data_IF_331745806225
#
_entry.id   IF_331745806225
#
_cell.length_a   1.000
_cell.length_b   1.000
_cell.length_c   1.000
_cell.angle_alpha   90.00
_cell.angle_beta   90.00
_cell.angle_gamma   90.00
#
_symmetry.space_group_name_H-M   'P 1'
#
loop_
_entity.id
_entity.type
_entity.pdbx_description
1 polymer ?
#
# COMPACT_ATOMS: atom_id res chain seq x y z
N UNK A 1 2.78 24.31 -25.35
CA UNK A 1 2.71 25.61 -25.43
C UNK A 1 3.08 26.35 -24.16
N UNK A 2 4.66 26.19 -24.34
CA UNK A 2 5.51 26.98 -23.03
C UNK A 2 5.15 28.57 -23.37
N UNK A 3 4.79 28.84 -22.30
CA UNK A 3 4.54 30.10 -22.15
C UNK A 3 5.96 31.03 -22.04
N UNK A 4 6.15 31.60 -22.51
CA UNK A 4 7.44 32.71 -22.34
C UNK A 4 7.64 33.34 -21.50
N UNK A 5 8.50 33.27 -20.54
CA UNK A 5 9.26 33.49 -19.25
C UNK A 5 9.61 35.15 -19.41
N UNK A 6 8.50 36.04 -19.06
CA UNK A 6 8.96 37.44 -18.99
C UNK A 6 10.35 37.85 -18.37
N UNK A 7 11.35 37.69 -18.87
CA UNK A 7 12.52 38.69 -17.75
C UNK A 7 13.02 39.72 -17.66
N UNK A 8 11.89 40.29 -17.59
CA UNK A 8 11.80 42.21 -17.12
C UNK A 8 11.44 42.27 -16.03
N UNK A 9 10.46 40.83 -15.50
CA UNK A 9 9.79 41.62 -13.77
C UNK A 9 10.68 41.85 -12.36
N UNK A 10 12.12 41.56 -12.65
CA UNK A 10 13.05 42.35 -11.49
C UNK A 10 12.93 43.38 -11.24
N UNK A 11 12.04 44.08 -11.09
CA UNK A 11 12.35 45.80 -10.45
C UNK A 11 12.79 45.62 -9.20
N UNK A 12 13.99 46.28 -9.21
CA UNK A 12 14.66 46.13 -7.47
C UNK A 12 13.91 47.66 -7.34
N UNK A 13 13.31 47.55 -6.27
CA UNK A 13 12.69 48.15 -5.41
C UNK A 13 13.24 48.94 -4.76
N UNK A 14 14.59 48.56 -4.82
CA UNK A 14 14.94 49.12 -3.11
C UNK A 14 16.54 50.61 -3.91
N UNK A 15 15.95 50.90 -5.34
CA UNK A 15 16.84 52.42 -5.83
C UNK A 15 15.79 53.03 -5.58
N UNK A 16 14.71 53.57 -5.40
CA UNK A 16 13.82 54.47 -5.52
C UNK A 16 13.92 55.16 -3.89
N UNK A 17 15.25 55.88 -4.06
CA UNK A 17 15.45 57.14 -3.09
C UNK A 17 14.75 57.99 -3.17
N UNK A 18 13.50 57.83 -2.45
CA UNK A 18 12.63 58.53 -1.91
C UNK A 18 13.14 60.22 -1.45
N UNK A 19 13.62 60.85 -2.29
CA UNK A 19 13.75 62.40 -2.22
C UNK A 19 12.84 62.72 -1.15
N UNK A 20 12.39 63.26 -0.34
CA UNK A 20 11.79 63.84 0.66
C UNK A 20 12.08 65.30 0.12
N UNK A 21 10.33 65.86 0.08
CA UNK A 21 10.38 67.11 -0.12
C UNK A 21 10.30 67.76 1.57
N UNK A 22 11.43 67.75 2.16
CA UNK A 22 11.19 69.04 3.12
C UNK A 22 12.64 69.79 3.38
N UNK A 23 12.00 70.54 2.12
CA UNK A 23 12.76 72.24 2.02
C UNK A 23 11.89 72.92 2.78
N UNK A 24 12.20 73.89 3.67
CA UNK A 24 11.27 74.95 4.33
C UNK A 24 10.16 74.56 4.99
N UNK A 25 9.98 74.69 6.21
CA UNK A 25 9.68 75.17 7.38
C UNK A 25 10.15 75.32 8.55
N UNK A 26 11.12 75.64 8.66
CA UNK A 26 12.16 75.69 10.53
C UNK A 26 12.47 77.40 10.68
N UNK A 27 11.06 78.50 11.22
CA UNK A 27 11.35 79.51 11.61
C UNK A 27 12.60 79.57 12.90
N UNK A 28 13.31 80.03 12.35
CA UNK A 28 14.25 80.93 13.32
C UNK A 28 14.83 79.39 14.38
N UNK A 29 15.76 79.27 13.88
CA UNK A 29 16.34 78.30 15.60
C UNK A 29 18.21 78.22 14.78
N UNK A 30 18.69 78.91 15.68
CA UNK A 30 20.53 78.93 15.29
C UNK A 30 21.38 77.70 15.49
N UNK A 31 21.67 77.41 14.42
CA UNK A 31 22.13 76.42 14.07
C UNK A 31 23.49 75.65 14.90
N UNK A 32 23.84 76.70 15.83
CA UNK A 32 25.10 75.94 16.77
C UNK A 32 24.15 76.01 18.61
N UNK A 33 22.82 76.19 18.30
CA UNK A 33 21.94 76.15 20.06
C UNK A 33 22.43 74.54 19.93
N UNK A 34 22.74 74.45 21.48
CA UNK A 34 22.23 73.08 22.33
C UNK A 34 21.13 72.96 22.19
N UNK A 35 20.12 72.07 22.01
CA UNK A 35 18.96 71.57 21.92
C UNK A 35 18.69 71.76 23.28
N UNK A 36 17.56 72.42 23.47
CA UNK A 36 16.90 72.54 25.33
C UNK A 36 16.31 71.33 25.47
N UNK A 37 16.55 71.01 26.84
CA UNK A 37 16.11 69.89 27.70
C UNK A 37 14.65 69.33 27.47
N UNK A 38 13.64 70.29 27.31
CA UNK A 38 12.35 70.40 26.83
C UNK A 38 11.97 69.71 25.65
N UNK A 39 12.79 69.87 24.51
CA UNK A 39 12.82 69.92 23.16
C UNK A 39 13.27 67.90 23.05
N UNK A 40 14.26 68.04 23.42
CA UNK A 40 14.84 66.51 23.96
C UNK A 40 13.54 65.59 24.12
N UNK A 41 12.83 65.95 25.48
CA UNK A 41 11.93 65.10 26.29
C UNK A 41 10.54 64.59 25.31
N UNK A 42 10.31 65.79 24.48
CA UNK A 42 9.47 66.11 23.70
C UNK A 42 9.71 64.84 22.59
N UNK A 43 11.07 64.86 22.11
CA UNK A 43 11.28 63.83 20.71
C UNK A 43 11.07 62.38 21.38
N UNK A 44 11.56 62.40 23.00
CA UNK A 44 11.48 60.89 23.29
C UNK A 44 10.32 60.76 23.45
N UNK A 45 9.45 61.21 24.07
CA UNK A 45 7.83 61.22 24.19
C UNK A 45 7.13 60.37 22.63
N UNK A 46 7.83 61.31 21.76
CA UNK A 46 7.20 61.22 20.62
C UNK A 46 8.05 59.54 20.17
N UNK A 47 9.20 59.66 20.13
CA UNK A 47 10.33 58.04 19.91
C UNK A 47 9.04 56.81 20.40
N UNK A 48 9.07 57.07 21.50
CA UNK A 48 7.83 55.84 22.56
C UNK A 48 7.20 55.84 21.92
N UNK A 49 6.17 57.06 21.55
CA UNK A 49 5.01 56.45 21.10
C UNK A 49 5.16 56.00 19.74
N UNK A 50 5.94 56.24 18.76
CA UNK A 50 5.91 55.73 17.77
C UNK A 50 6.48 54.43 17.93
N UNK A 51 7.47 54.07 19.03
CA UNK A 51 7.91 52.54 19.30
C UNK A 51 6.93 51.04 19.86
N UNK A 52 5.67 52.15 20.69
CA UNK A 52 4.42 51.14 21.18
C UNK A 52 3.33 51.38 19.58
N UNK A 53 3.58 52.13 18.48
CA UNK A 53 2.71 51.59 17.54
C UNK A 53 3.29 50.98 16.56
N UNK A 54 5.10 50.87 16.33
CA UNK A 54 5.07 50.14 15.70
C UNK A 54 5.05 48.46 16.09
N UNK A 55 5.05 48.44 17.80
CA UNK A 55 5.08 47.17 18.82
C UNK A 55 4.03 46.55 18.05
N UNK A 56 2.94 46.90 18.21
CA UNK A 56 1.07 47.03 17.88
C UNK A 56 1.12 46.54 16.35
N UNK A 57 1.84 46.96 15.24
CA UNK A 57 2.01 46.70 14.42
C UNK A 57 2.67 45.33 13.77
N UNK A 58 3.93 45.11 14.68
CA UNK A 58 4.99 43.94 14.63
C UNK A 58 3.52 42.70 15.17
N UNK A 59 2.60 43.10 15.99
CA UNK A 59 2.29 41.84 16.77
C UNK A 59 0.86 41.64 15.91
N UNK A 60 0.49 42.53 15.15
CA UNK A 60 -0.70 42.17 14.01
C UNK A 60 0.14 41.66 12.66
N UNK A 61 1.09 41.60 12.64
CA UNK A 61 1.58 41.21 11.21
C UNK A 61 2.50 39.86 11.66
N UNK A 62 2.77 39.70 12.99
CA UNK A 62 3.03 37.98 13.11
C UNK A 62 1.91 37.18 13.37
N UNK A 63 0.48 38.02 13.77
CA UNK A 63 -0.55 37.09 13.94
C UNK A 63 -0.86 36.32 12.29
N UNK A 64 -0.90 37.45 11.67
CA UNK A 64 -0.94 37.55 10.21
C UNK A 64 -0.16 36.40 9.71
N UNK A 65 0.76 36.05 9.45
CA UNK A 65 1.85 35.26 9.65
C UNK A 65 1.45 33.81 10.05
N UNK A 66 1.50 34.01 10.87
CA UNK A 66 1.05 32.77 12.05
C UNK A 66 -0.19 32.19 10.99
N UNK A 67 -0.91 33.00 10.58
CA UNK A 67 -2.71 32.44 9.70
C UNK A 67 -2.34 32.16 8.68
N UNK A 68 -1.05 32.25 7.76
CA UNK A 68 -0.26 32.00 6.62
C UNK A 68 0.12 31.04 6.76
N UNK A 69 0.75 30.54 7.90
CA UNK A 69 1.76 29.50 7.94
C UNK A 69 0.43 28.34 8.13
N UNK A 70 -0.17 28.63 8.91
CA UNK A 70 -1.20 27.58 8.97
C UNK A 70 -2.38 26.99 7.94
N UNK A 71 -2.46 28.19 6.97
CA UNK A 71 -3.34 27.67 5.82
C UNK A 71 -2.23 26.91 4.91
N UNK A 72 -0.81 27.36 4.90
CA UNK A 72 0.13 26.84 4.20
C UNK A 72 0.81 25.16 4.75
N UNK A 73 0.36 24.97 6.00
CA UNK A 73 0.25 24.04 6.55
C UNK A 73 -0.57 22.64 6.01
N UNK A 74 -1.97 23.02 5.94
CA UNK A 74 -3.11 22.72 5.93
C UNK A 74 -3.37 22.41 4.27
N UNK A 75 -2.83 23.17 3.29
CA UNK A 75 -2.67 22.81 2.33
C UNK A 75 -1.85 21.89 1.93
N UNK A 76 -0.47 21.89 2.10
CA UNK A 76 0.45 20.45 2.18
C UNK A 76 -0.40 19.40 2.82
N UNK A 77 -0.91 19.17 3.86
CA UNK A 77 -1.56 18.30 4.23
C UNK A 77 -2.60 17.58 3.16
N UNK A 78 -3.42 18.53 2.74
CA UNK A 78 -4.36 18.55 1.53
C UNK A 78 -3.60 17.85 0.81
N UNK A 79 -2.73 18.37 0.15
CA UNK A 79 -2.15 17.91 -1.43
C UNK A 79 -1.75 16.44 -1.67
N UNK A 80 -0.81 16.40 0.00
CA UNK A 80 -0.38 15.37 0.28
C UNK A 80 -1.53 13.95 0.22
N UNK A 81 -2.07 14.29 1.31
CA UNK A 81 -3.42 13.20 1.37
C UNK A 81 -4.36 13.17 0.41
N UNK A 82 -4.73 14.10 -0.80
CA UNK A 82 -5.07 13.82 -2.00
C UNK A 82 -4.13 13.08 -2.90
N UNK A 83 -3.18 12.99 -2.84
CA UNK A 83 -2.10 12.36 -3.67
C UNK A 83 -2.04 10.99 -3.39
N UNK A 84 -1.96 10.81 -2.01
CA UNK A 84 -1.96 9.18 -1.43
C UNK A 84 -3.46 8.89 -1.46
N UNK A 85 -4.34 9.05 -1.28
CA UNK A 85 -5.74 8.40 -1.70
C UNK A 85 -5.82 8.39 -3.21
N UNK A 86 -5.78 9.12 -3.81
CA UNK A 86 -5.53 9.16 -5.19
C UNK A 86 -4.89 7.60 -5.85
N UNK A 87 -3.60 7.54 -5.31
CA UNK A 87 -2.88 6.53 -5.54
C UNK A 87 -3.31 5.01 -4.87
N UNK A 88 -4.20 4.72 -3.69
CA UNK A 88 -4.73 3.45 -3.07
C UNK A 88 -5.16 3.14 -3.87
N UNK A 89 -6.99 4.37 -3.69
CA UNK A 89 -7.57 4.40 -4.62
C UNK A 89 -7.66 3.74 -6.00
N UNK A 90 -6.64 3.97 -6.69
CA UNK A 90 -6.59 3.70 -8.50
C UNK A 90 -5.69 2.12 -8.08
N UNK A 91 -5.01 1.69 -7.09
CA UNK A 91 -4.49 0.33 -7.29
C UNK A 91 -5.46 -0.01 -6.40
N UNK A 92 -6.27 -0.11 -5.54
CA UNK A 92 -7.49 -0.94 -4.92
C UNK A 92 -8.46 -1.43 -5.99
N UNK A 93 -8.65 -0.07 -7.00
CA UNK A 93 -9.71 -0.22 -8.40
C UNK A 93 -9.33 -1.52 -9.11
N UNK A 94 -7.88 -1.40 -9.85
CA UNK A 94 -7.28 -2.06 -10.08
C UNK A 94 -7.35 -3.56 -9.84
N UNK A 95 -6.53 -3.87 -8.51
CA UNK A 95 -6.92 -5.14 -7.79
C UNK A 95 -8.27 -6.02 -7.50
N UNK A 96 -9.15 -4.89 -7.51
CA UNK A 96 -11.11 -5.14 -7.44
C UNK A 96 -11.56 -5.88 -9.03
N UNK A 97 -10.95 -5.03 -9.86
CA UNK A 97 -11.35 -5.04 -11.40
C UNK A 97 -10.40 -6.53 -12.01
N UNK A 98 -9.87 -6.82 -11.61
CA UNK A 98 -8.68 -8.32 -12.20
C UNK A 98 -9.58 -9.38 -10.57
N UNK A 99 -9.27 -9.29 -9.61
CA UNK A 99 -10.12 -10.07 -9.08
C UNK A 99 -11.71 -10.46 -9.78
N UNK A 100 -12.19 -9.34 -9.72
CA UNK A 100 -13.75 -9.47 -10.33
C UNK A 100 -13.84 -10.06 -11.33
N UNK A 101 -12.66 -10.03 -12.42
CA UNK A 101 -12.64 -10.64 -13.77
C UNK A 101 -12.32 -11.91 -13.53
N UNK A 102 -11.52 -12.34 -12.94
CA UNK A 102 -10.68 -13.78 -12.82
C UNK A 102 -11.98 -14.45 -11.59
N UNK A 103 -12.91 -13.91 -11.36
CA UNK A 103 -14.34 -14.52 -10.50
C UNK A 103 -15.45 -14.95 -11.10
N UNK A 104 -15.10 -13.96 -12.23
CA UNK A 104 -16.25 -14.06 -13.30
C UNK A 104 -16.11 -15.10 -14.57
N UNK A 105 -14.64 -15.75 -14.84
CA UNK A 105 -14.39 -16.54 -15.70
C UNK A 105 -14.08 -17.71 -14.84
N UNK A 106 -14.19 -17.69 -13.84
CA UNK A 106 -14.09 -18.99 -12.85
C UNK A 106 -15.37 -19.60 -12.70
N UNK A 107 -16.11 -18.54 -12.59
CA UNK A 107 -17.44 -19.14 -12.56
C UNK A 107 -18.12 -19.38 -13.89
N UNK A 108 -17.54 -19.21 -14.74
CA UNK A 108 -18.21 -19.56 -16.19
C UNK A 108 -17.67 -21.57 -16.71
N UNK A 109 -16.30 -21.17 -16.06
CA UNK A 109 -16.12 -22.82 -15.97
C UNK A 109 -16.97 -23.21 -15.59
N UNK A 110 -17.23 -23.11 -14.14
CA UNK A 110 -17.84 -23.64 -13.00
C UNK A 110 -19.17 -24.47 -14.24
N UNK A 111 -20.04 -23.01 -14.20
CA UNK A 111 -21.77 -23.22 -14.87
C UNK A 111 -21.36 -24.46 -16.20
N UNK A 112 -20.13 -24.44 -16.97
CA UNK A 112 -19.62 -25.07 -17.87
C UNK A 112 -19.54 -26.74 -17.61
N UNK A 113 -18.77 -27.08 -16.16
CA UNK A 113 -18.63 -28.17 -15.62
C UNK A 113 -19.96 -28.87 -14.93
N UNK A 114 -20.73 -27.63 -14.32
CA UNK A 114 -22.08 -28.27 -14.06
C UNK A 114 -23.47 -28.87 -14.60
N UNK A 115 -23.01 -28.55 -16.55
CA UNK A 115 -23.88 -28.69 -17.54
C UNK A 115 -23.21 -30.32 -17.56
N UNK A 116 -21.47 -30.27 -17.57
CA UNK A 116 -21.03 -31.97 -18.18
C UNK A 116 -21.55 -32.10 -17.24
N UNK A 117 -21.20 -32.47 -15.81
CA UNK A 117 -21.44 -33.17 -15.09
C UNK A 117 -22.93 -33.69 -15.09
N UNK A 118 -24.21 -33.05 -14.90
CA UNK A 118 -25.79 -32.64 -15.36
C UNK A 118 -26.06 -34.09 -16.52
N UNK A 119 -25.10 -33.93 -17.68
CA UNK A 119 -25.45 -34.40 -18.62
C UNK A 119 -24.86 -36.00 -18.44
N UNK A 120 -23.68 -36.34 -18.01
CA UNK A 120 -22.80 -37.23 -17.32
C UNK A 120 -23.74 -38.36 -16.58
N UNK A 121 -24.29 -37.86 -15.28
CA UNK A 121 -25.32 -38.36 -14.44
C UNK A 121 -26.49 -38.77 -14.91
N UNK A 122 -27.52 -37.91 -16.26
CA UNK A 122 -28.33 -38.32 -16.89
C UNK A 122 -28.09 -39.49 -17.72
N UNK A 123 -27.09 -40.02 -18.52
CA UNK A 123 -26.27 -40.89 -19.16
C UNK A 123 -25.82 -42.11 -18.07
N UNK A 124 -25.65 -41.72 -17.31
CA UNK A 124 -25.46 -42.87 -15.68
C UNK A 124 -26.57 -43.65 -15.57
N UNK A 125 -27.32 -42.58 -15.05
CA UNK A 125 -28.81 -42.89 -14.81
C UNK A 125 -29.83 -43.65 -15.50
N UNK A 126 -29.86 -43.23 -16.89
CA UNK A 126 -30.22 -43.91 -18.23
C UNK A 126 -29.59 -45.07 -18.23
N UNK A 127 -28.78 -46.30 -17.39
CA UNK A 127 -28.35 -47.19 -17.93
C UNK A 127 -29.26 -48.34 -17.02
N UNK A 128 -30.02 -48.78 -17.44
CA UNK A 128 -31.26 -49.73 -17.06
C UNK A 128 -30.60 -51.24 -17.30
N UNK A 129 -29.80 -51.84 -15.84
CA UNK A 129 -29.51 -53.37 -16.23
C UNK A 129 -30.58 -54.48 -16.36
N UNK A 130 -31.27 -53.94 -15.66
CA UNK A 130 -32.76 -54.86 -15.66
C UNK A 130 -33.29 -55.16 -17.43
N UNK A 131 -33.30 -54.59 -17.74
CA UNK A 131 -33.94 -55.03 -19.27
C UNK A 131 -32.95 -55.46 -20.51
N UNK A 132 -31.82 -55.66 -19.89
CA UNK A 132 -31.10 -56.63 -20.35
C UNK A 132 -31.10 -58.63 -21.04
N UNK A 133 -31.05 -58.82 -21.97
CA UNK A 133 -31.44 -59.60 -22.97
C UNK A 133 -29.84 -60.60 -23.00
N UNK A 134 -30.05 -62.06 -22.73
CA UNK A 134 -28.67 -62.65 -23.22
C UNK A 134 -28.39 -62.40 -24.37
N UNK A 135 -29.17 -62.18 -25.31
CA UNK A 135 -28.59 -61.87 -26.44
C UNK A 135 -27.96 -60.31 -26.64
N UNK A 136 -28.36 -59.37 -26.00
CA UNK A 136 -27.21 -58.04 -26.06
C UNK A 136 -27.23 -57.93 -25.06
N UNK A 137 -26.99 -58.92 -23.96
CA UNK A 137 -25.75 -58.72 -22.76
C UNK A 137 -24.56 -58.09 -22.60
N UNK A 138 -24.01 -58.39 -23.75
CA UNK A 138 -22.45 -58.39 -24.22
C UNK A 138 -22.22 -56.84 -24.34
N UNK A 139 -23.16 -56.48 -25.12
CA UNK A 139 -23.02 -55.47 -26.00
C UNK A 139 -23.58 -54.04 -24.98
N UNK A 140 -24.26 -54.15 -24.54
CA UNK A 140 -24.80 -52.96 -23.49
C UNK A 140 -23.96 -53.22 -22.42
N UNK A 141 -23.64 -53.86 -22.34
CA UNK A 141 -22.48 -54.21 -20.71
C UNK A 141 -20.96 -53.24 -21.05
N UNK A 142 -20.54 -53.36 -22.43
CA UNK A 142 -19.76 -52.47 -22.78
C UNK A 142 -20.01 -51.22 -22.82
N UNK A 143 -21.21 -50.80 -23.42
CA UNK A 143 -21.63 -49.17 -23.66
C UNK A 143 -22.01 -49.03 -22.43
N UNK A 144 -21.85 -49.72 -21.17
CA UNK A 144 -22.40 -49.05 -19.67
C UNK A 144 -21.36 -49.10 -19.11
N UNK A 145 -20.41 -49.41 -19.55
CA UNK A 145 -18.72 -49.61 -18.73
C UNK A 145 -18.00 -48.01 -19.47
N UNK A 146 -18.38 -48.09 -21.18
CA UNK A 146 -17.87 -47.04 -21.33
C UNK A 146 -18.57 -45.52 -21.05
N UNK A 147 -19.79 -45.71 -20.53
CA UNK A 147 -19.94 -44.57 -19.97
C UNK A 147 -19.76 -44.32 -18.72
N UNK A 148 -19.83 -44.93 -18.20
CA UNK A 148 -19.17 -44.71 -16.59
C UNK A 148 -18.26 -44.36 -16.38
N UNK A 149 -17.37 -44.49 -17.68
CA UNK A 149 -15.70 -44.61 -17.56
C UNK A 149 -15.55 -43.06 -18.41
N UNK A 150 -16.38 -43.08 -18.93
CA UNK A 150 -16.56 -41.49 -19.15
C UNK A 150 -16.90 -40.38 -18.09
N UNK A 151 -17.93 -40.79 -17.52
CA UNK A 151 -18.36 -39.68 -16.53
C UNK A 151 -16.95 -39.73 -15.60
N UNK A 152 -16.43 -40.84 -15.22
CA UNK A 152 -14.93 -40.72 -14.46
C UNK A 152 -14.05 -39.65 -15.06
N UNK A 153 -13.79 -39.72 -16.18
CA UNK A 153 -12.72 -39.07 -16.42
C UNK A 153 -13.26 -37.46 -16.80
N UNK A 154 -14.49 -37.32 -16.84
CA UNK A 154 -15.09 -35.91 -16.60
C UNK A 154 -15.08 -35.51 -15.23
N UNK A 155 -15.41 -36.24 -14.37
CA UNK A 155 -14.91 -36.12 -12.65
C UNK A 155 -13.32 -35.92 -12.45
N UNK A 156 -12.72 -36.52 -13.09
CA UNK A 156 -11.44 -36.20 -12.59
C UNK A 156 -10.68 -35.22 -13.45
N UNK A 157 -10.87 -34.99 -14.30
CA UNK A 157 -10.69 -33.81 -14.71
C UNK A 157 -11.38 -32.83 -14.52
N UNK A 158 -12.28 -32.17 -14.34
CA UNK A 158 -12.95 -31.29 -13.54
C UNK A 158 -12.25 -31.28 -11.58
N UNK A 159 -12.37 -32.10 -11.03
CA UNK A 159 -11.15 -31.68 -9.79
C UNK A 159 -10.22 -31.48 -10.03
N UNK A 160 -9.05 -31.69 -11.00
CA UNK A 160 -8.25 -31.23 -11.15
C UNK A 160 -8.24 -29.35 -11.67
N UNK A 161 -9.27 -29.41 -12.00
CA UNK A 161 -9.56 -27.64 -12.50
C UNK A 161 -9.97 -27.12 -12.01
N UNK A 162 -10.52 -27.24 -10.63
CA UNK A 162 -11.92 -26.58 -9.81
C UNK A 162 -11.52 -26.97 -8.58
N UNK A 163 -11.06 -26.26 -7.77
CA UNK A 163 -10.71 -26.29 -6.51
C UNK A 163 -11.39 -26.51 -5.48
N UNK A 164 -12.66 -25.92 -5.68
CA UNK A 164 -13.98 -26.35 -5.26
C UNK A 164 -14.24 -28.14 -4.82
N UNK A 165 -13.68 -28.70 -5.85
CA UNK A 165 -13.77 -30.29 -6.09
C UNK A 165 -13.02 -30.50 -5.58
N UNK A 166 -11.48 -30.47 -5.55
CA UNK A 166 -10.33 -30.77 -5.03
C UNK A 166 -10.42 -31.19 -3.44
N UNK A 167 -11.08 -30.40 -2.57
CA UNK A 167 -11.37 -31.25 -1.27
C UNK A 167 -12.49 -32.43 -1.14
N UNK A 168 -13.09 -32.96 -1.86
CA UNK A 168 -13.60 -34.28 -1.46
C UNK A 168 -12.78 -35.30 -1.25
N UNK A 169 -11.55 -35.68 -1.28
CA UNK A 169 -10.66 -36.50 -1.06
C UNK A 169 -9.48 -35.43 0.25
N UNK A 170 -10.23 -35.15 0.82
CA UNK A 170 -9.44 -34.94 2.68
C UNK A 170 -10.21 -35.99 3.00
N UNK A 171 -9.30 -37.29 3.98
CA UNK A 171 -9.53 -37.95 4.80
C UNK A 171 -10.22 -37.21 5.63
N UNK A 172 -11.38 -37.29 6.69
CA UNK A 172 -11.94 -36.52 7.26
C UNK A 172 -10.63 -36.60 8.67
N UNK A 173 -9.87 -35.15 8.55
CA UNK A 173 -8.90 -34.98 9.74
C UNK A 173 -8.99 -33.81 9.82
N UNK A 174 -9.74 -33.56 10.65
CA UNK A 174 -9.91 -32.06 11.79
C UNK A 174 -9.42 -30.49 10.85
N UNK A 175 -10.88 -29.72 11.27
CA UNK A 175 -10.68 -28.40 11.11
C UNK A 175 -9.72 -27.72 10.96
N UNK A 176 -8.72 -27.31 9.85
CA UNK A 176 -8.20 -25.66 9.94
C UNK A 176 -8.73 -25.34 8.26
N UNK A 177 -9.67 -24.05 8.40
CA UNK A 177 -9.66 -23.49 7.28
C UNK A 177 -8.07 -22.74 6.83
N UNK A 178 -7.83 -23.88 5.73
CA UNK A 178 -6.65 -23.17 4.92
C UNK A 178 -7.06 -22.02 3.92
N UNK A 179 -6.96 -21.26 4.64
CA UNK A 179 -6.63 -19.84 3.40
C UNK A 179 -6.16 -20.18 2.28
N UNK A 180 -6.02 -20.20 1.16
CA UNK A 180 -5.18 -20.30 0.27
C UNK A 180 -4.49 -18.82 -0.07
N UNK A 181 -3.73 -18.47 1.25
CA UNK A 181 -2.63 -17.41 1.62
C UNK A 181 -1.67 -17.50 0.73
N UNK A 182 -1.25 -16.44 -0.60
CA UNK A 182 0.62 -16.58 -0.48
C UNK A 182 1.42 -17.26 0.38
N UNK A 183 2.42 -17.49 0.27
CA UNK A 183 3.50 -17.95 1.50
C UNK A 183 3.65 -16.88 2.27
N UNK A 184 3.17 -16.82 3.52
CA UNK A 184 3.29 -16.12 4.82
C UNK A 184 4.62 -15.38 4.46
N UNK A 185 4.78 -13.89 4.64
CA UNK A 185 5.98 -13.33 4.82
C UNK A 185 6.66 -13.65 5.92
N UNK A 186 8.13 -13.59 6.27
CA UNK A 186 8.85 -13.74 7.26
C UNK A 186 8.46 -12.87 8.41
N UNK A 187 7.82 -11.95 8.56
CA UNK A 187 6.93 -10.85 9.20
C UNK A 187 6.18 -11.45 9.59
N UNK A 188 5.44 -12.14 9.47
CA UNK A 188 3.56 -12.75 9.96
C UNK A 188 3.99 -13.96 10.81
N UNK A 189 5.20 -14.54 10.71
CA UNK A 189 5.53 -16.10 11.54
C UNK A 189 5.96 -15.52 12.89
N UNK A 190 4.98 -16.34 13.72
CA UNK A 190 5.18 -16.14 15.25
C UNK A 190 6.82 -16.56 15.56
N UNK A 191 7.49 -15.71 16.45
CA UNK A 191 8.47 -15.95 17.72
C UNK A 191 9.20 -17.65 17.44
N UNK A 192 8.17 -18.48 17.75
CA UNK A 192 8.66 -19.62 17.81
C UNK A 192 8.83 -20.54 16.92
N UNK A 193 8.40 -19.97 15.53
CA UNK A 193 8.17 -20.80 14.19
C UNK A 193 9.61 -20.19 13.77
N UNK A 194 9.97 -18.36 13.50
CA UNK A 194 11.22 -18.39 13.18
C UNK A 194 11.94 -19.07 13.85
N UNK A 195 11.88 -19.34 15.94
CA UNK A 195 13.21 -20.21 15.98
C UNK A 195 13.48 -21.63 15.51
N UNK A 196 12.47 -22.14 15.08
CA UNK A 196 12.17 -23.41 14.57
C UNK A 196 12.89 -23.64 12.79
N UNK A 197 12.78 -22.64 12.27
CA UNK A 197 13.35 -22.42 10.80
C UNK A 197 15.00 -22.12 11.08
N UNK A 198 14.64 -20.95 11.69
CA UNK A 198 16.17 -20.71 12.20
C UNK A 198 17.27 -21.90 12.81
N UNK A 199 16.71 -22.46 14.10
CA UNK A 199 17.32 -24.07 14.21
C UNK A 199 17.40 -25.05 13.27
N UNK A 200 16.55 -25.30 12.36
CA UNK A 200 16.68 -26.18 11.13
C UNK A 200 17.82 -25.56 10.37
N UNK A 201 17.81 -24.51 10.20
CA UNK A 201 18.77 -23.84 9.04
C UNK A 201 20.64 -24.12 9.59
N UNK A 202 20.52 -23.74 10.83
CA UNK A 202 21.73 -24.00 11.89
C UNK A 202 22.00 -25.54 11.95
N UNK A 203 21.59 -26.13 11.88
CA UNK A 203 21.59 -27.65 12.58
C UNK A 203 22.51 -28.54 11.39
N UNK A 204 22.43 -28.37 9.74
CA UNK A 204 23.47 -29.21 9.57
C UNK A 204 25.38 -28.42 9.79
N UNK A 205 25.38 -27.83 9.72
CA UNK A 205 26.47 -26.35 10.35
C UNK A 205 27.15 -26.96 11.78
N UNK A 206 25.81 -27.49 12.56
CA UNK A 206 26.43 -28.26 13.63
C UNK A 206 27.11 -29.09 13.90
N UNK A 207 26.17 -30.12 12.90
CA UNK A 207 26.85 -31.01 12.84
C UNK A 207 28.35 -31.47 12.02
N UNK A 208 28.21 -30.61 11.35
CA UNK A 208 29.63 -30.52 10.59
C UNK A 208 30.68 -30.27 11.75
N UNK A 209 30.28 -29.36 12.67
CA UNK A 209 31.19 -28.85 13.47
C UNK A 209 31.60 -29.62 14.71
N UNK A 210 30.60 -30.35 15.14
CA UNK A 210 30.50 -31.82 15.82
C UNK A 210 31.58 -32.77 15.08
N UNK A 211 31.44 -33.29 14.10
CA UNK A 211 32.73 -33.98 13.26
C UNK A 211 33.78 -33.63 13.16
N UNK A 212 33.98 -32.40 13.19
CA UNK A 212 35.47 -31.76 13.18
C UNK A 212 36.18 -31.73 14.38
N UNK A 213 35.01 -31.29 15.35
CA UNK A 213 35.79 -31.64 16.83
C UNK A 213 36.41 -32.46 17.03
N UNK A 214 35.08 -33.77 16.72
CA UNK A 214 35.64 -35.35 17.02
C UNK A 214 36.85 -35.96 16.29
N UNK A 215 36.79 -35.16 14.86
CA UNK A 215 38.21 -35.45 14.25
C UNK A 215 39.85 -35.02 15.02
N UNK A 216 39.44 -33.62 15.64
CA UNK A 216 40.60 -32.93 15.80
C UNK A 216 40.83 -33.81 17.27
N UNK A 217 40.08 -33.91 18.40
CA UNK A 217 40.30 -34.51 19.57
C UNK A 217 40.68 -36.05 19.52
N UNK A 218 40.09 -36.66 18.39
CA UNK A 218 41.25 -37.79 17.92
C UNK A 218 42.41 -37.87 17.43
N UNK A 219 42.53 -36.97 17.18
CA UNK A 219 44.40 -36.47 16.63
C UNK A 219 44.99 -36.12 17.54
N UNK A 220 44.50 -35.22 18.61
CA UNK A 220 45.33 -35.01 20.00
C UNK A 220 45.19 -36.33 20.73
N UNK A 221 44.36 -37.24 20.80
CA UNK A 221 44.45 -39.01 21.52
C UNK A 221 45.48 -39.24 20.88
N UNK A 222 45.90 -39.13 19.85
CA UNK A 222 46.59 -40.47 18.79
C UNK A 222 48.18 -39.64 18.82
N UNK A 223 48.39 -38.58 19.30
CA UNK A 223 49.98 -37.75 19.67
C UNK A 223 49.95 -37.73 21.19
#
# INVERSE_FOLDING_TARGET
MAGEYDSSEFIDSDFTTQKSPFAASTSGANPLRAPSRDDVDRKVVEAQQKLVELKRAQEELERERAGLEELRRRQGEFQTGRQEIVQQLTRGLGLLEEAEFCARRDAEQMVKTVGDFRAALAKVQAIHDEIWTKENFQIELTRALTTIENARMEWNSARLKLPVLAGENKPAASGEKISASAAPSLAELSFGQLCKIGLAMTWPLLLVALAALGIFVAILARH
#
